data_IF_305352655711
#
_entry.id   IF_305352655711
#
_cell.length_a   1.000
_cell.length_b   1.000
_cell.length_c   1.000
_cell.angle_alpha   90.00
_cell.angle_beta   90.00
_cell.angle_gamma   90.00
#
_symmetry.space_group_name_H-M   'P 1'
#
loop_
_entity.id
_entity.type
_entity.pdbx_description
1 polymer ?
#
# COMPACT_ATOMS: atom_id res chain seq x y z
N UNK A 1 38.29 -6.01 10.47
CA UNK A 1 37.32 -6.15 9.77
C UNK A 1 37.24 -6.33 8.23
N UNK A 2 37.63 -8.01 7.85
CA UNK A 2 37.26 -8.39 6.38
C UNK A 2 36.10 -8.59 6.15
N UNK A 3 35.88 -7.38 4.90
CA UNK A 3 34.33 -7.22 4.32
C UNK A 3 34.51 -7.95 3.14
N UNK A 4 33.61 -8.93 3.27
CA UNK A 4 32.90 -10.37 2.34
C UNK A 4 32.30 -9.09 1.26
N UNK A 5 32.52 -7.92 0.82
CA UNK A 5 32.20 -7.15 -0.49
C UNK A 5 32.51 -6.45 -0.48
N UNK A 6 33.53 -6.12 -1.22
CA UNK A 6 34.53 -5.18 -2.09
C UNK A 6 33.94 -3.79 -2.19
N UNK A 7 34.39 -2.72 -1.88
CA UNK A 7 34.42 -1.39 -1.93
C UNK A 7 32.98 -0.89 -2.88
N UNK A 8 33.55 -0.87 -3.81
CA UNK A 8 32.78 -1.05 -5.18
C UNK A 8 31.60 -1.13 -5.27
N UNK A 9 30.82 -2.72 -4.71
CA UNK A 9 29.90 -3.26 -4.66
C UNK A 9 29.04 -2.33 -3.44
N UNK A 10 29.75 -2.20 -2.30
CA UNK A 10 28.80 -1.18 -0.93
C UNK A 10 28.72 0.29 -2.03
N UNK A 11 29.57 0.96 -2.49
CA UNK A 11 29.34 2.24 -3.60
C UNK A 11 28.25 1.94 -4.07
N UNK A 12 27.70 0.71 -5.40
CA UNK A 12 27.02 0.45 -6.30
C UNK A 12 25.95 0.36 -5.21
N UNK A 13 25.47 -0.57 -4.22
CA UNK A 13 24.38 -0.53 -3.28
C UNK A 13 24.16 0.28 -2.25
N UNK A 14 25.00 1.26 -2.14
CA UNK A 14 24.38 3.09 -1.74
C UNK A 14 24.01 3.26 -2.76
N UNK A 15 24.31 3.83 -3.71
CA UNK A 15 23.98 4.76 -5.10
C UNK A 15 22.60 3.90 -5.16
N UNK A 16 22.41 2.54 -5.38
CA UNK A 16 21.14 2.27 -5.66
C UNK A 16 20.35 2.05 -4.92
N UNK A 17 20.48 2.44 -3.42
CA UNK A 17 19.32 2.21 -2.40
C UNK A 17 18.97 3.94 -2.42
N UNK A 18 19.77 4.52 -2.85
CA UNK A 18 19.74 6.51 -2.67
C UNK A 18 18.88 6.41 -4.03
N UNK A 19 19.41 5.84 -5.17
CA UNK A 19 17.66 6.36 -6.69
C UNK A 19 16.81 5.51 -6.46
N UNK A 20 16.53 4.50 -5.54
CA UNK A 20 15.25 4.04 -5.23
C UNK A 20 14.57 4.40 -3.93
N UNK A 21 14.80 5.02 -3.18
CA UNK A 21 14.72 5.24 -1.77
C UNK A 21 13.57 5.18 -1.28
N UNK A 22 12.38 5.98 -2.33
CA UNK A 22 11.16 6.19 -2.18
C UNK A 22 10.39 5.06 -2.55
N UNK A 23 10.69 4.18 -3.67
CA UNK A 23 10.10 2.51 -4.07
C UNK A 23 10.37 1.94 -2.94
N UNK A 24 11.13 2.03 -2.21
CA UNK A 24 11.55 0.91 -0.89
C UNK A 24 11.06 1.28 0.14
N UNK A 25 10.73 2.57 0.55
CA UNK A 25 10.28 3.09 1.70
C UNK A 25 8.49 2.28 1.15
N UNK A 26 8.05 3.29 0.21
CA UNK A 26 6.99 2.57 -0.29
C UNK A 26 6.46 1.06 -0.37
N UNK A 27 7.32 0.19 -0.49
CA UNK A 27 7.39 -1.16 -0.16
C UNK A 27 7.61 -1.61 0.75
N UNK A 28 8.21 -1.19 1.95
CA UNK A 28 8.64 -0.93 3.28
C UNK A 28 7.23 -0.95 4.21
N UNK A 29 6.29 0.39 3.59
CA UNK A 29 5.03 0.48 4.06
C UNK A 29 4.00 -0.47 3.85
N UNK A 30 4.05 -1.27 2.66
CA UNK A 30 2.76 -2.19 2.34
C UNK A 30 3.03 -3.56 3.16
N UNK A 31 4.41 -3.62 3.07
CA UNK A 31 4.57 -5.01 3.58
C UNK A 31 4.57 -4.97 5.18
N UNK A 32 4.52 -4.01 5.68
CA UNK A 32 4.12 -3.79 7.11
C UNK A 32 2.76 -3.25 7.59
N UNK A 33 2.04 -3.07 6.83
CA UNK A 33 0.83 -2.82 7.34
C UNK A 33 0.20 -4.18 6.91
N UNK A 34 0.33 -4.85 5.87
CA UNK A 34 -0.24 -6.11 5.72
C UNK A 34 -0.06 -6.92 6.90
N UNK A 35 1.30 -6.76 7.20
CA UNK A 35 1.38 -7.29 8.24
C UNK A 35 0.95 -7.52 9.68
N UNK A 36 0.88 -6.29 9.43
CA UNK A 36 0.09 -5.30 10.99
C UNK A 36 -1.65 -5.69 11.10
N UNK A 37 -2.30 -5.46 9.85
CA UNK A 37 -3.63 -6.15 9.39
C UNK A 37 -4.08 -7.47 9.68
N UNK A 38 -2.96 -8.22 9.53
CA UNK A 38 -3.05 -9.55 9.69
C UNK A 38 -2.94 -10.34 10.99
N UNK A 39 -2.34 -10.28 11.61
CA UNK A 39 -1.39 -10.42 12.55
C UNK A 39 -1.21 -9.80 13.93
N UNK A 40 -1.66 -8.52 13.94
CA UNK A 40 -1.56 -7.41 15.40
C UNK A 40 -2.63 -6.52 15.64
N UNK A 41 -3.36 -6.05 14.28
CA UNK A 41 -4.34 -4.98 14.86
C UNK A 41 -5.43 -5.73 15.43
N UNK A 42 -5.77 -4.72 16.70
CA UNK A 42 -6.87 -5.12 17.29
C UNK A 42 -8.43 -4.96 16.25
N UNK A 43 -9.01 -5.54 16.79
CA UNK A 43 -10.72 -5.03 16.93
C UNK A 43 -11.29 -3.61 16.35
N UNK A 44 -10.60 -3.12 17.61
CA UNK A 44 -10.84 -1.11 16.90
C UNK A 44 -10.09 -0.66 16.10
N UNK A 45 -9.03 -1.18 15.94
CA UNK A 45 -8.07 -0.26 14.87
C UNK A 45 -8.51 -1.22 13.75
N UNK A 46 -9.24 -2.30 13.65
CA UNK A 46 -9.26 -2.87 12.31
C UNK A 46 -10.59 -1.48 11.86
N UNK A 47 -11.52 -1.41 12.65
CA UNK A 47 -12.49 -0.86 11.97
C UNK A 47 -12.30 0.59 12.03
N UNK A 48 -10.87 1.24 12.30
CA UNK A 48 -10.60 2.83 12.44
C UNK A 48 -10.06 2.62 10.86
N UNK A 49 -9.46 1.41 10.46
CA UNK A 49 -8.28 1.25 9.51
C UNK A 49 -9.74 1.45 7.64
N UNK A 50 -10.46 0.23 8.33
CA UNK A 50 -11.95 0.26 7.56
C UNK A 50 -12.32 1.62 7.00
N UNK A 51 -12.23 2.71 7.99
CA UNK A 51 -12.93 4.06 7.90
C UNK A 51 -11.77 4.99 6.91
N UNK A 52 -10.40 4.77 7.19
CA UNK A 52 -9.27 5.08 6.65
C UNK A 52 -9.31 4.26 4.89
N UNK A 53 -9.57 3.53 5.05
CA UNK A 53 -9.64 3.09 3.33
C UNK A 53 -11.04 3.78 3.02
N UNK A 54 -12.24 3.74 3.24
CA UNK A 54 -13.17 4.28 2.32
C UNK A 54 -13.03 6.15 2.15
N UNK A 55 -12.43 6.31 3.09
CA UNK A 55 -12.12 8.10 3.14
C UNK A 55 -10.72 8.04 1.69
N UNK A 56 -10.11 7.09 1.85
CA UNK A 56 -8.97 7.16 0.65
C UNK A 56 -9.77 6.81 -0.78
N UNK A 57 -10.70 6.05 -0.60
CA UNK A 57 -11.11 5.51 -1.95
C UNK A 57 -11.89 6.82 -2.53
N UNK A 58 -12.68 7.63 -1.83
CA UNK A 58 -13.36 8.51 -1.98
C UNK A 58 -12.65 9.72 -2.44
N UNK A 59 -11.31 9.79 -2.00
CA UNK A 59 -10.16 10.87 -2.24
C UNK A 59 -10.00 10.01 -4.41
N UNK A 60 -9.43 9.13 -3.92
CA UNK A 60 -9.48 8.89 -5.36
C UNK A 60 -10.34 9.22 -6.12
N UNK A 61 -11.62 8.68 -6.35
CA UNK A 61 -12.72 8.52 -6.99
C UNK A 61 -13.01 10.23 -7.42
N UNK A 62 -12.53 11.31 -6.81
CA UNK A 62 -12.79 12.60 -6.41
C UNK A 62 -11.41 13.03 -7.09
N UNK A 63 -10.15 12.13 -7.07
CA UNK A 63 -9.45 12.56 -7.44
C UNK A 63 -9.01 13.34 -9.15
N UNK A 64 -8.41 14.49 -9.59
CA UNK A 64 -8.05 14.35 -11.08
C UNK A 64 -6.78 14.12 -11.93
N UNK A 65 -6.15 12.86 -11.13
CA UNK A 65 -5.31 12.49 -11.49
C UNK A 65 -5.83 11.08 -12.51
N UNK A 66 -7.31 10.20 -12.42
CA UNK A 66 -7.99 9.03 -12.71
C UNK A 66 -9.05 9.93 -14.11
N UNK A 67 -9.10 9.49 -15.24
CA UNK A 67 -10.05 9.85 -15.88
C UNK A 67 -10.99 9.49 -15.80
N UNK A 68 -12.68 9.68 -16.45
CA UNK A 68 -13.98 9.94 -16.06
C UNK A 68 -14.17 8.00 -16.24
N UNK A 69 -13.87 7.53 -17.12
CA UNK A 69 -13.59 6.11 -17.29
C UNK A 69 -13.23 5.12 -16.14
N UNK A 70 -11.37 5.22 -15.78
CA UNK A 70 -10.71 5.01 -14.38
C UNK A 70 -11.44 5.08 -13.34
N UNK A 71 -12.43 6.32 -13.07
CA UNK A 71 -13.33 6.51 -11.77
C UNK A 71 -14.35 5.37 -11.79
N UNK A 72 -14.91 5.63 -12.65
CA UNK A 72 -16.19 4.11 -13.21
C UNK A 72 -15.76 2.72 -12.88
N UNK A 73 -14.75 2.40 -13.10
CA UNK A 73 -13.90 1.15 -13.05
C UNK A 73 -13.67 0.82 -11.67
N UNK A 74 -12.79 1.62 -11.06
CA UNK A 74 -12.36 1.57 -9.54
C UNK A 74 -13.76 1.85 -8.76
N UNK A 75 -15.21 2.64 -8.90
CA UNK A 75 -15.89 2.77 -8.30
C UNK A 75 -16.71 1.10 -8.29
N UNK A 76 -16.40 0.11 -9.48
CA UNK A 76 -17.52 -0.65 -9.66
C UNK A 76 -16.75 -1.96 -9.19
N UNK A 77 -15.37 -2.20 -9.11
CA UNK A 77 -14.55 -2.56 -8.05
C UNK A 77 -15.12 -2.39 -6.55
N UNK A 78 -15.02 -1.45 -6.19
CA UNK A 78 -15.02 -1.36 -4.64
C UNK A 78 -16.40 -1.54 -4.69
N UNK A 79 -17.18 -1.46 -5.13
CA UNK A 79 -18.81 -1.96 -5.29
C UNK A 79 -19.08 -3.46 -4.98
N UNK A 80 -17.99 -4.28 -6.04
CA UNK A 80 -18.04 -5.85 -6.18
C UNK A 80 -17.26 -6.24 -4.76
N UNK A 81 -16.62 -5.69 -4.45
CA UNK A 81 -15.51 -6.10 -2.72
C UNK A 81 -16.78 -5.76 -1.48
N UNK A 82 -17.60 -5.02 -1.72
CA UNK A 82 -18.65 -4.91 -0.39
C UNK A 82 -19.47 -5.91 -0.61
N UNK A 83 -20.07 -5.90 -1.82
CA UNK A 83 -20.78 -6.59 -2.31
C UNK A 83 -20.55 -8.60 -1.62
N UNK A 84 -19.32 -8.88 -1.81
CA UNK A 84 -18.57 -10.23 -1.84
C UNK A 84 -18.85 -10.13 -0.07
N UNK A 85 -18.05 -9.17 0.88
CA UNK A 85 -18.26 -9.21 1.95
C UNK A 85 -19.89 -9.19 2.77
N UNK A 86 -20.89 -8.61 1.91
CA UNK A 86 -22.19 -8.68 2.57
C UNK A 86 -22.76 -9.85 1.98
N UNK A 87 -22.67 -10.90 1.40
CA UNK A 87 -22.61 -12.03 0.59
C UNK A 87 -22.49 -13.24 1.74
N UNK A 88 -21.14 -13.08 2.08
CA UNK A 88 -20.91 -13.99 3.43
C UNK A 88 -20.78 -14.33 4.76
N UNK A 89 -21.95 -13.33 5.02
CA UNK A 89 -22.69 -13.56 5.97
C UNK A 89 -23.85 -14.24 5.66
#
# INVERSE_FOLDING_TARGET
>A
MDYKTSEAKRKANREYRKRNKESERLATYRRTTKGYLTKHATFPELLDFQRYIFNRVDQLIDSPEYSSEDKLELEKMFREVLDEFQRSE
#
